data_IF_049156962540
#
_entry.id   IF_049156962540
#
_cell.length_a   1.000
_cell.length_b   1.000
_cell.length_c   1.000
_cell.angle_alpha   90.00
_cell.angle_beta   90.00
_cell.angle_gamma   90.00
#
_symmetry.space_group_name_H-M   'P 1'
#
loop_
_entity.id
_entity.type
_entity.pdbx_description
1 polymer ?
#
# COMPACT_ATOMS: atom_id res chain seq x y z
N UNK A 1 1.67 -12.97 -0.52
CA UNK A 1 1.71 -11.69 0.38
C UNK A 1 1.26 -10.44 0.19
N UNK A 2 0.58 -10.75 -1.08
CA UNK A 2 -0.59 -8.95 -1.56
C UNK A 2 -2.04 -8.85 -1.05
N UNK A 3 -1.99 -10.66 -0.88
CA UNK A 3 -3.59 -10.85 -0.69
C UNK A 3 -3.92 -9.96 0.77
N UNK A 4 -3.39 -10.38 1.74
CA UNK A 4 -3.44 -9.31 3.36
C UNK A 4 -3.60 -7.99 3.44
N UNK A 5 -2.88 -6.96 2.62
CA UNK A 5 -3.59 -5.80 2.14
C UNK A 5 -4.62 -5.61 1.50
N UNK A 6 -5.02 -6.85 0.57
CA UNK A 6 -6.47 -6.56 -0.74
C UNK A 6 -7.52 -6.85 0.07
N UNK A 7 -7.55 -8.34 0.91
CA UNK A 7 -8.04 -8.65 1.57
C UNK A 7 -8.92 -7.29 2.85
N UNK A 8 -8.33 -6.52 3.67
CA UNK A 8 -7.96 -5.95 4.55
C UNK A 8 -9.03 -4.54 3.84
N UNK A 9 -8.33 -4.20 2.66
CA UNK A 9 -8.58 -3.59 1.79
C UNK A 9 -10.08 -3.46 1.39
N UNK A 10 -10.63 -4.55 0.74
CA UNK A 10 -11.72 -5.02 0.66
C UNK A 10 -13.06 -5.32 1.45
N UNK A 11 -12.54 -5.88 3.08
CA UNK A 11 -13.55 -5.49 3.88
C UNK A 11 -13.58 -3.82 4.76
N UNK A 12 -12.52 -3.62 4.44
CA UNK A 12 -13.14 -1.69 4.73
C UNK A 12 -13.89 -0.98 3.65
N UNK A 13 -13.97 -1.78 2.66
CA UNK A 13 -14.63 -0.72 1.25
C UNK A 13 -16.00 -1.27 2.05
N UNK A 14 -16.67 -2.42 2.25
CA UNK A 14 -17.73 -2.58 2.35
C UNK A 14 -18.45 -2.40 3.73
N UNK A 15 -17.28 -2.60 5.34
CA UNK A 15 -17.77 -2.09 6.33
C UNK A 15 -18.22 -0.05 6.37
N UNK A 16 -16.94 0.04 6.09
CA UNK A 16 -17.53 1.49 5.64
C UNK A 16 -18.68 1.91 4.95
N UNK A 17 -18.61 1.53 3.39
CA UNK A 17 -20.01 2.24 2.79
C UNK A 17 -21.40 1.25 3.24
N UNK A 18 -21.33 0.57 4.45
CA UNK A 18 -22.69 -0.22 5.12
C UNK A 18 -23.04 0.90 6.46
N UNK A 19 -21.73 1.30 7.03
CA UNK A 19 -22.10 2.42 7.98
C UNK A 19 -22.48 3.66 7.17
N UNK A 20 -21.67 4.13 6.49
CA UNK A 20 -22.18 5.30 5.60
C UNK A 20 -23.46 5.85 4.68
N UNK A 21 -23.45 4.41 4.14
CA UNK A 21 -25.28 4.20 4.05
C UNK A 21 -26.08 4.53 5.27
N UNK A 22 -25.78 4.03 6.28
CA UNK A 22 -26.62 3.52 7.54
C UNK A 22 -26.91 5.46 8.14
N UNK A 23 -25.81 6.07 7.51
CA UNK A 23 -25.38 7.58 8.11
C UNK A 23 -24.52 7.60 9.65
N UNK A 24 -24.27 6.59 10.01
CA UNK A 24 -23.82 6.39 11.41
C UNK A 24 -21.89 6.40 11.45
N UNK A 25 -21.71 8.26 11.36
CA UNK A 25 -20.18 8.17 10.73
C UNK A 25 -19.34 8.32 12.01
N UNK A 26 -19.81 7.56 13.26
CA UNK A 26 -19.34 7.70 14.01
C UNK A 26 -18.52 6.24 14.21
N UNK A 27 -19.50 5.50 13.78
CA UNK A 27 -18.73 3.90 13.07
C UNK A 27 -18.19 4.07 12.27
N UNK A 28 -17.79 4.63 10.84
CA UNK A 28 -17.47 4.57 10.53
C UNK A 28 -15.84 5.51 10.47
N UNK A 29 -15.42 5.93 11.08
CA UNK A 29 -14.68 6.78 11.94
C UNK A 29 -13.71 5.91 12.77
N UNK A 30 -14.26 4.57 13.50
CA UNK A 30 -13.96 3.89 14.38
C UNK A 30 -13.15 2.49 13.56
N UNK A 31 -14.28 2.21 12.50
CA UNK A 31 -14.00 1.15 11.68
C UNK A 31 -12.97 1.39 10.92
N UNK A 32 -12.87 3.09 10.39
CA UNK A 32 -11.19 3.42 9.21
C UNK A 32 -10.09 3.12 10.70
N UNK A 33 -10.32 3.51 11.37
CA UNK A 33 -8.77 3.54 12.43
C UNK A 33 -8.88 2.01 12.93
N UNK A 34 -9.50 0.88 13.10
CA UNK A 34 -9.53 -0.22 13.45
C UNK A 34 -8.72 -0.64 12.12
N UNK A 35 -9.39 -0.90 10.73
CA UNK A 35 -8.67 -1.52 9.84
C UNK A 35 -7.03 -0.98 9.66
N UNK A 36 -7.07 0.22 10.00
CA UNK A 36 -5.48 0.63 9.40
C UNK A 36 -4.80 0.14 10.47
N UNK A 37 -4.97 0.18 12.16
CA UNK A 37 -4.33 -0.41 13.03
C UNK A 37 -4.47 -2.36 13.04
N UNK A 38 -5.28 -2.90 12.20
CA UNK A 38 -5.27 -4.39 11.87
C UNK A 38 -4.64 -4.37 10.56
N UNK A 39 -4.14 -3.86 9.85
CA UNK A 39 -3.31 -3.19 8.40
C UNK A 39 -2.00 -3.11 8.98
N UNK A 40 -1.93 -2.20 9.90
CA UNK A 40 -0.31 -2.08 10.20
C UNK A 40 0.22 -3.70 11.43
N UNK A 41 -0.74 -4.38 11.98
CA UNK A 41 -0.44 -5.09 13.00
C UNK A 41 0.22 -6.60 11.97
N UNK A 42 -1.00 -6.95 11.36
CA UNK A 42 -0.51 -8.00 9.92
C UNK A 42 0.39 -7.57 9.53
N UNK A 43 1.43 -6.55 8.49
CA UNK A 43 2.05 -6.05 8.15
C UNK A 43 2.85 -6.17 9.34
N UNK A 44 3.46 -5.81 10.68
CA UNK A 44 4.63 -6.14 10.98
C UNK A 44 5.00 -7.53 11.27
N UNK A 45 3.53 -8.56 11.62
CA UNK A 45 3.83 -10.15 11.37
C UNK A 45 4.12 -10.36 10.37
N UNK A 46 4.11 -9.96 9.39
CA UNK A 46 4.67 -10.80 8.15
C UNK A 46 6.25 -10.23 7.37
N UNK A 47 6.10 -8.79 8.08
CA UNK A 47 7.78 -8.05 7.60
C UNK A 47 8.45 -9.12 8.65
N UNK A 48 8.38 -9.13 9.45
CA UNK A 48 8.71 -9.99 10.76
C UNK A 48 9.15 -11.24 10.08
N UNK A 49 7.97 -11.97 9.73
CA UNK A 49 8.04 -13.54 9.37
C UNK A 49 9.02 -13.80 7.92
N UNK A 50 8.66 -12.82 6.97
CA UNK A 50 9.80 -12.81 6.15
C UNK A 50 11.03 -12.59 6.01
N UNK A 51 10.63 -11.69 6.59
CA UNK A 51 12.98 -11.33 7.23
C UNK A 51 13.54 -12.32 7.32
N UNK A 52 12.96 -13.16 8.29
CA UNK A 52 13.86 -14.41 8.90
C UNK A 52 14.05 -15.61 8.17
N UNK A 53 12.43 -15.47 7.18
CA UNK A 53 12.61 -16.96 6.35
C UNK A 53 12.95 -16.50 4.81
N UNK A 54 13.78 -14.88 4.55
CA UNK A 54 14.24 -15.11 3.30
C UNK A 54 14.74 -15.78 2.48
N UNK A 55 15.95 -16.67 3.38
CA UNK A 55 16.42 -17.37 2.67
C UNK A 55 16.12 -18.51 2.52
N UNK A 56 15.40 -19.22 3.27
CA UNK A 56 14.82 -20.82 3.22
C UNK A 56 13.96 -20.28 2.34
N UNK A 57 12.94 -19.36 2.02
CA UNK A 57 11.99 -19.43 1.07
C UNK A 57 13.22 -18.88 -0.44
N UNK A 58 13.65 -18.79 -0.09
CA UNK A 58 14.98 -18.67 -1.66
C UNK A 58 15.39 -20.06 -2.28
N UNK A 59 15.93 -20.62 -1.43
CA UNK A 59 16.50 -21.78 -1.20
C UNK A 59 15.20 -22.93 -2.22
N UNK A 60 13.76 -22.65 -1.86
CA UNK A 60 12.53 -23.00 -2.71
C UNK A 60 12.03 -22.94 -4.06
N UNK A 61 13.34 -22.13 -4.64
CA UNK A 61 13.34 -21.39 -5.58
C UNK A 61 14.61 -22.15 -6.26
N UNK A 62 15.96 -22.20 -6.15
CA UNK A 62 16.88 -22.65 -6.55
C UNK A 62 18.12 -22.37 -5.35
N UNK A 63 19.13 -23.38 -5.97
CA UNK A 63 20.43 -23.61 -5.07
C UNK A 63 21.84 -22.67 -5.18
N UNK A 64 21.34 -22.10 -6.36
CA UNK A 64 23.00 -21.39 -6.81
C UNK A 64 22.70 -20.36 -5.98
N UNK A 65 24.43 -20.03 -5.58
CA UNK A 65 24.66 -18.89 -4.54
C UNK A 65 24.39 -17.61 -5.09
N UNK A 66 24.73 -17.20 -6.18
CA UNK A 66 24.33 -15.57 -7.01
C UNK A 66 22.74 -15.79 -7.34
N UNK A 67 21.85 -16.80 -7.72
CA UNK A 67 20.24 -16.57 -7.27
C UNK A 67 20.22 -16.67 -5.86
N UNK A 68 20.35 -16.96 -5.13
CA UNK A 68 19.83 -16.56 -3.80
C UNK A 68 19.97 -15.38 -3.24
N UNK A 69 21.38 -14.84 -3.46
CA UNK A 69 22.17 -13.70 -2.69
C UNK A 69 20.67 -12.57 -3.66
N UNK A 70 20.71 -12.83 -5.43
CA UNK A 70 19.90 -11.59 -5.50
C UNK A 70 18.14 -11.61 -5.84
N UNK A 71 17.72 -13.14 -5.42
CA UNK A 71 16.41 -13.68 -4.63
C UNK A 71 16.37 -12.49 -2.98
N UNK A 72 17.18 -12.67 -2.51
CA UNK A 72 17.32 -12.13 -1.14
C UNK A 72 17.11 -10.48 -1.01
N UNK A 73 18.06 -10.04 -1.90
CA UNK A 73 17.73 -8.66 -2.58
C UNK A 73 16.47 -8.37 -2.41
N UNK A 74 16.06 -8.87 -4.04
CA UNK A 74 14.59 -8.40 -4.13
C UNK A 74 13.46 -8.81 -3.04
N UNK A 75 13.85 -9.76 -2.22
CA UNK A 75 12.92 -9.75 -0.56
C UNK A 75 12.91 -8.79 -0.25
N UNK A 76 14.42 -8.79 0.02
CA UNK A 76 14.28 -7.09 0.88
C UNK A 76 13.70 -5.71 0.53
N UNK A 77 13.73 -5.27 -0.96
CA UNK A 77 13.05 -4.36 -1.39
C UNK A 77 11.46 -4.70 -1.47
N UNK A 78 10.87 -6.01 -1.64
CA UNK A 78 9.62 -6.12 -0.95
C UNK A 78 9.09 -6.37 -0.02
N UNK A 79 10.12 -5.95 1.17
CA UNK A 79 9.62 -5.65 2.18
C UNK A 79 9.31 -4.52 2.77
N UNK A 80 10.23 -3.42 1.89
CA UNK A 80 9.70 -2.00 1.69
C UNK A 80 8.78 -1.89 0.75
N UNK A 81 8.30 -2.38 0.10
CA UNK A 81 7.20 -2.17 -0.55
C UNK A 81 5.69 -2.37 0.21
N UNK A 82 6.19 -3.57 0.82
CA UNK A 82 4.64 -3.99 2.02
C UNK A 82 4.84 -2.50 2.96
N UNK A 83 6.13 -2.30 3.22
CA UNK A 83 5.35 -1.58 4.85
C UNK A 83 4.95 0.00 3.40
N UNK A 84 5.13 -0.03 2.48
CA UNK A 84 4.16 1.75 1.69
C UNK A 84 2.70 0.92 1.25
N UNK A 85 2.68 0.32 1.11
CA UNK A 85 1.21 -0.63 0.82
C UNK A 85 0.23 -0.65 2.00
N UNK A 86 0.50 -1.01 3.22
CA UNK A 86 -0.18 -1.14 4.34
C UNK A 86 -0.61 0.41 4.88
N UNK A 87 -0.20 1.17 4.10
CA UNK A 87 -0.43 3.54 4.17
C UNK A 87 -1.80 3.06 3.26
N UNK A 88 -1.44 2.75 1.79
CA UNK A 88 -1.88 3.05 0.86
C UNK A 88 -3.33 2.13 0.69
N UNK A 89 -3.24 0.66 0.91
CA UNK A 89 -4.46 0.11 0.58
C UNK A 89 -5.48 0.49 1.18
N UNK A 90 -5.30 -0.32 2.73
CA UNK A 90 -6.71 0.72 3.95
C UNK A 90 -7.17 1.57 3.30
N UNK A 91 -6.15 2.77 3.02
CA UNK A 91 -6.91 4.06 3.00
C UNK A 91 -7.67 4.02 1.52
N UNK A 92 -7.09 3.25 0.30
CA UNK A 92 -7.70 2.72 -0.40
C UNK A 92 -9.49 2.67 -0.63
N UNK A 93 -9.41 1.70 0.38
CA UNK A 93 -10.23 0.84 0.75
C UNK A 93 -11.51 1.49 1.75
N UNK A 94 -10.75 2.62 1.95
CA UNK A 94 -11.71 3.41 3.04
C UNK A 94 -12.66 4.08 1.92
N UNK A 95 -11.84 5.21 1.50
CA UNK A 95 -12.43 5.92 0.03
C UNK A 95 -13.56 5.35 -0.91
N UNK A 96 -13.23 4.23 -1.26
CA UNK A 96 -14.20 3.07 -1.98
C UNK A 96 -15.95 3.07 -0.81
N UNK A 97 -15.48 2.67 0.49
CA UNK A 97 -16.50 3.02 1.18
C UNK A 97 -17.24 4.30 1.14
N UNK A 98 -16.60 5.26 1.01
CA UNK A 98 -17.21 6.35 0.67
C UNK A 98 -18.21 6.85 -1.06
N UNK A 99 -17.96 5.55 -1.83
CA UNK A 99 -18.40 5.84 -2.80
C UNK A 99 -17.33 6.91 -3.53
N UNK A 100 -16.35 7.10 -2.95
CA UNK A 100 -15.12 7.50 -3.90
C UNK A 100 -14.32 6.98 -4.45
N UNK A 101 -14.89 6.16 -5.73
CA UNK A 101 -13.61 5.57 -6.61
C UNK A 101 -12.86 6.27 -7.77
N UNK A 102 -13.48 7.27 -8.59
CA UNK A 102 -12.76 8.02 -9.31
C UNK A 102 -11.30 8.31 -8.80
N UNK A 103 -11.55 9.75 -7.70
CA UNK A 103 -10.36 10.11 -7.56
C UNK A 103 -9.41 9.50 -7.08
N UNK A 104 -9.37 8.20 -6.48
CA UNK A 104 -8.32 7.02 -5.58
C UNK A 104 -7.64 6.45 -7.00
N UNK A 105 -8.85 6.26 -7.87
CA UNK A 105 -8.24 5.71 -9.02
C UNK A 105 -7.33 6.56 -10.40
N UNK A 106 -7.42 7.70 -10.57
CA UNK A 106 -6.78 8.70 -11.31
C UNK A 106 -5.76 9.33 -10.17
N UNK A 107 -5.75 9.23 -9.01
CA UNK A 107 -4.60 9.43 -8.53
C UNK A 107 -3.40 8.31 -8.37
N UNK A 108 -4.06 6.97 -8.36
CA UNK A 108 -3.21 5.79 -8.14
C UNK A 108 -2.25 5.95 -9.57
N UNK A 109 -2.86 5.67 -10.95
CA UNK A 109 -2.74 5.63 -12.11
C UNK A 109 -1.32 7.02 -12.06
N UNK A 110 -1.83 8.23 -11.79
CA UNK A 110 -0.93 8.95 -12.48
C UNK A 110 0.10 8.84 -11.30
N UNK A 111 0.17 8.43 -9.74
CA UNK A 111 1.38 7.97 -8.80
C UNK A 111 2.38 6.89 -9.81
N UNK A 112 1.56 6.07 -10.06
CA UNK A 112 2.50 4.99 -10.59
C UNK A 112 3.03 4.85 -11.82
N UNK A 113 2.43 5.64 -12.97
CA UNK A 113 2.97 6.30 -14.05
C UNK A 113 3.88 7.46 -13.81
N UNK A 114 3.50 8.19 -12.83
CA UNK A 114 4.26 9.57 -12.97
C UNK A 114 4.94 9.51 -12.32
N UNK A 115 5.42 8.76 -11.07
CA UNK A 115 6.45 8.36 -10.30
C UNK A 115 7.32 7.59 -10.53
N UNK A 116 6.82 6.23 -10.78
CA UNK A 116 7.70 4.93 -10.94
C UNK A 116 8.70 5.31 -11.82
N UNK A 117 7.94 5.20 -13.51
CA UNK A 117 8.96 5.37 -14.44
C UNK A 117 10.36 6.79 -14.27
N UNK A 118 9.60 7.98 -14.02
CA UNK A 118 10.61 9.17 -14.11
C UNK A 118 11.60 9.05 -13.24
N UNK A 119 11.17 8.29 -11.71
CA UNK A 119 12.01 8.26 -10.90
C UNK A 119 12.91 7.18 -10.72
N UNK A 120 12.42 5.72 -11.28
CA UNK A 120 13.45 4.78 -11.69
C UNK A 120 14.11 4.60 -12.74
N UNK A 121 13.99 5.58 -14.01
CA UNK A 121 14.56 6.16 -15.15
C UNK A 121 15.90 7.26 -14.45
N UNK A 122 15.38 8.22 -14.24
CA UNK A 122 16.48 8.95 -13.15
C UNK A 122 17.13 8.30 -12.50
N UNK A 123 16.76 7.45 -11.63
CA UNK A 123 18.03 6.53 -10.57
C UNK A 123 18.97 5.82 -11.23
N UNK A 124 18.20 5.02 -12.33
CA UNK A 124 19.30 4.28 -13.34
C UNK A 124 20.36 4.70 -14.16
N UNK A 125 19.97 6.09 -14.39
CA UNK A 125 20.99 7.13 -15.18
C UNK A 125 22.12 7.42 -14.12
N UNK A 126 21.09 7.88 -13.10
CA UNK A 126 22.40 8.59 -11.94
C UNK A 126 23.41 7.39 -10.79
N UNK A 127 23.17 6.33 -11.00
CA UNK A 127 23.76 5.41 -9.87
C UNK A 127 24.11 4.14 -10.58
N UNK A 128 23.41 3.96 -11.92
CA UNK A 128 23.73 2.67 -11.97
C UNK A 128 23.38 1.28 -11.58
N UNK A 129 22.12 1.63 -10.65
CA UNK A 129 21.62 0.20 -9.88
C UNK A 129 20.98 -0.63 -10.42
N UNK A 130 20.39 -0.82 -11.97
CA UNK A 130 19.67 -1.34 -13.16
C UNK A 130 18.58 -1.44 -12.42
N UNK A 131 17.76 -2.79 -12.46
CA UNK A 131 16.40 -2.82 -12.05
C UNK A 131 15.92 -2.79 -10.90
N UNK A 132 17.10 -2.18 -9.41
CA UNK A 132 16.58 -1.69 -8.72
C UNK A 132 16.08 -0.67 -8.66
N UNK A 133 16.47 0.59 -9.33
CA UNK A 133 16.12 1.73 -9.13
C UNK A 133 14.28 1.88 -9.80
N UNK A 134 14.11 0.99 -10.14
CA UNK A 134 12.70 0.52 -10.59
C UNK A 134 11.58 0.64 -9.78
N UNK A 135 12.11 -0.46 -8.63
CA UNK A 135 11.35 -0.97 -7.24
C UNK A 135 11.90 -0.06 -6.20
N UNK A 136 12.34 0.95 -6.39
CA UNK A 136 12.89 2.08 -5.56
C UNK A 136 12.01 3.38 -5.90
N UNK A 137 11.70 3.35 -7.04
CA UNK A 137 10.59 4.15 -7.91
C UNK A 137 8.93 3.69 -7.65
N UNK A 138 8.79 2.16 -7.44
CA UNK A 138 7.33 1.87 -7.12
C UNK A 138 7.33 1.90 -5.38
N UNK A 139 7.81 2.23 -4.50
CA UNK A 139 7.98 2.45 -3.52
C UNK A 139 7.35 4.00 -3.30
N UNK A 140 8.49 4.56 -4.04
CA UNK A 140 8.13 6.19 -3.83
C UNK A 140 6.73 6.72 -4.34
N UNK A 141 5.89 5.80 -5.39
CA UNK A 141 4.28 5.81 -5.58
C UNK A 141 3.64 5.66 -5.06
N UNK A 142 3.81 4.60 -4.18
CA UNK A 142 2.84 4.20 -3.10
C UNK A 142 3.41 5.15 -1.73
N UNK A 143 4.23 5.81 -1.56
CA UNK A 143 4.10 6.68 -0.45
C UNK A 143 3.47 8.07 -0.96
N UNK A 144 3.78 7.96 -2.33
CA UNK A 144 2.61 9.23 -2.98
C UNK A 144 1.24 9.17 -2.79
N UNK A 145 0.73 8.20 -3.33
CA UNK A 145 -0.23 7.73 -3.98
C UNK A 145 -1.18 7.01 -2.21
N UNK A 146 -0.42 6.94 -1.33
CA UNK A 146 -0.90 6.81 0.37
C UNK A 146 -1.18 8.54 1.13
N UNK A 147 -0.04 9.13 0.72
CA UNK A 147 -0.29 10.66 1.30
C UNK A 147 -1.80 11.36 0.59
N UNK A 148 -1.70 11.12 -0.83
CA UNK A 148 -2.90 11.72 -1.53
C UNK A 148 -4.40 11.18 -1.08
N UNK A 149 -4.60 9.74 -0.94
CA UNK A 149 -5.60 8.78 -0.33
C UNK A 149 -5.71 9.87 1.39
N UNK A 150 -4.63 9.94 2.28
CA UNK A 150 -4.75 10.55 3.40
C UNK A 150 -5.43 12.23 3.07
N UNK A 151 -5.06 12.83 2.12
CA UNK A 151 -5.70 14.10 2.06
C UNK A 151 -7.05 13.95 1.60
N UNK A 152 -7.07 13.23 0.52
CA UNK A 152 -8.38 13.16 0.19
C UNK A 152 -9.75 12.61 0.92
N UNK A 153 -9.46 11.47 1.79
CA UNK A 153 -10.01 11.36 2.87
C UNK A 153 -10.41 12.31 3.93
N UNK A 154 -9.24 13.07 4.51
CA UNK A 154 -9.23 14.05 5.50
C UNK A 154 -10.03 14.94 4.72
N UNK A 155 -10.24 15.93 3.11
CA UNK A 155 -11.26 16.18 2.45
C UNK A 155 -13.07 15.76 2.63
N UNK A 156 -12.95 14.75 1.85
CA UNK A 156 -14.46 14.20 2.55
C UNK A 156 -14.83 13.84 3.87
N UNK A 157 -14.10 13.44 4.72
CA UNK A 157 -14.44 13.31 6.11
C UNK A 157 -15.15 15.03 6.67
N UNK A 158 -14.12 15.71 6.48
CA UNK A 158 -14.60 17.27 6.84
C UNK A 158 -15.76 17.68 6.29
N UNK A 159 -15.93 17.32 4.91
CA UNK A 159 -17.06 17.87 4.14
C UNK A 159 -18.74 16.98 5.05
N UNK A 160 -18.37 15.87 5.26
CA UNK A 160 -19.63 15.30 5.68
C UNK A 160 -20.08 15.58 7.23
N UNK A 161 -19.22 15.89 7.85
CA UNK A 161 -19.35 16.51 8.92
C UNK A 161 -19.62 18.06 9.14
N UNK A 162 -19.51 18.61 8.21
CA UNK A 162 -19.97 20.46 7.88
C UNK A 162 -21.52 20.18 7.33
N UNK A 163 -21.61 19.11 6.90
CA UNK A 163 -23.60 18.91 6.34
C UNK A 163 -24.50 18.18 7.69
N UNK A 164 -25.11 19.35 8.47
CA UNK A 164 -26.14 19.00 9.50
C UNK A 164 -27.30 18.00 9.19
#
# INVERSE_FOLDING_TARGET
MYAFPLSISSAMAIIISYEFGARRMDAVKSYSKLGRLTALGFSIFTLIFLYFLRYDLAELYGHEPEFLRMTAIFMTYSLFFQVADVFAAPLQGILRGYKDTKVPFYLGVLAYWGITFPVGFLLEKVTGLGPYSYWIGLIASLIVSGLCYQWRLNRIVKRYESQP
#
